data_IF_312129216867
#
_entry.id   IF_312129216867
#
_cell.length_a   1.000
_cell.length_b   1.000
_cell.length_c   1.000
_cell.angle_alpha   90.00
_cell.angle_beta   90.00
_cell.angle_gamma   90.00
#
_symmetry.space_group_name_H-M   'P 1'
#
loop_
_entity.id
_entity.type
_entity.pdbx_description
1 polymer ?
#
# COMPACT_ATOMS: atom_id res chain seq x y z
N UNK A 1 -8.91 -0.86 7.16
CA UNK A 1 -7.97 -0.36 7.59
C UNK A 1 -7.28 0.15 6.63
N UNK A 2 -7.55 1.49 6.32
CA UNK A 2 -6.73 2.64 5.48
C UNK A 2 -5.79 3.09 5.79
N UNK A 3 -4.68 3.16 4.86
CA UNK A 3 -3.53 3.78 5.07
C UNK A 3 -3.26 4.69 3.90
N UNK A 4 -3.16 6.35 4.04
CA UNK A 4 -3.32 7.13 3.21
C UNK A 4 -1.54 7.49 3.17
N UNK A 5 -1.38 7.97 2.33
CA UNK A 5 0.40 8.70 1.34
C UNK A 5 -0.19 10.35 0.79
N UNK A 6 0.69 10.68 1.24
CA UNK A 6 0.87 12.74 1.11
C UNK A 6 1.17 12.11 -0.22
N UNK A 7 0.66 13.14 -1.74
CA UNK A 7 0.97 13.38 -2.88
C UNK A 7 0.20 12.88 -4.07
N UNK A 8 0.32 13.16 -5.36
CA UNK A 8 -0.48 12.79 -6.26
C UNK A 8 -0.05 11.85 -7.13
N UNK A 9 -1.22 11.26 -7.32
CA UNK A 9 -1.19 10.04 -8.00
C UNK A 9 -0.26 9.59 -9.52
N UNK A 10 -0.34 10.73 -10.38
CA UNK A 10 -0.06 11.20 -11.97
C UNK A 10 1.79 11.53 -12.11
N UNK A 11 1.96 11.92 -10.37
CA UNK A 11 3.53 12.24 -10.18
C UNK A 11 4.29 11.05 -9.30
N UNK A 12 5.11 10.37 -10.39
CA UNK A 12 5.98 9.41 -9.68
C UNK A 12 7.08 10.24 -8.54
N UNK A 13 7.06 11.08 -8.11
CA UNK A 13 8.17 11.29 -7.46
C UNK A 13 8.27 11.56 -6.07
N UNK A 14 6.67 11.45 -6.00
CA UNK A 14 5.82 11.36 -4.48
C UNK A 14 6.27 10.02 -3.82
N UNK A 15 6.53 8.77 -4.67
CA UNK A 15 6.22 7.69 -4.14
C UNK A 15 7.81 7.10 -3.85
N UNK A 16 8.57 7.92 -2.45
CA UNK A 16 10.01 8.12 -2.15
C UNK A 16 10.00 6.63 -1.68
N UNK A 17 10.95 5.76 -1.32
CA UNK A 17 11.50 5.11 -0.70
C UNK A 17 11.37 5.15 0.84
N UNK A 18 11.43 6.36 1.53
CA UNK A 18 11.06 6.67 2.36
C UNK A 18 9.38 6.11 2.88
N UNK A 19 8.52 6.41 2.13
CA UNK A 19 7.05 6.46 2.07
C UNK A 19 6.74 4.82 2.57
N UNK A 20 7.25 4.22 0.88
CA UNK A 20 7.38 3.14 1.21
C UNK A 20 7.78 1.97 2.10
N UNK A 21 8.91 2.17 2.76
CA UNK A 21 9.56 1.25 3.58
C UNK A 21 8.54 2.00 5.07
N UNK A 22 8.04 2.77 5.37
CA UNK A 22 7.09 3.54 6.43
C UNK A 22 6.06 2.59 5.97
N UNK A 23 5.10 3.04 5.41
CA UNK A 23 3.96 2.39 4.98
C UNK A 23 3.89 1.08 4.95
N UNK A 24 4.97 0.24 4.67
CA UNK A 24 5.08 -1.44 4.45
C UNK A 24 5.09 -1.42 6.06
N UNK A 25 6.19 -1.42 6.91
CA UNK A 25 6.22 -1.00 8.47
C UNK A 25 4.84 -0.88 9.20
N UNK A 26 4.21 -0.18 9.35
CA UNK A 26 3.13 0.26 9.14
C UNK A 26 1.64 -1.31 9.23
N UNK A 27 1.61 -1.42 7.58
CA UNK A 27 0.99 -2.49 7.16
C UNK A 27 1.64 -3.92 7.34
N UNK A 28 2.77 -3.96 7.85
CA UNK A 28 3.22 -5.21 8.66
C UNK A 28 3.06 -5.52 10.03
N UNK A 29 2.98 -4.61 10.76
CA UNK A 29 2.21 -4.63 12.23
C UNK A 29 0.79 -4.90 12.36
N UNK A 30 -0.12 -4.40 11.53
CA UNK A 30 -1.11 -4.28 11.48
C UNK A 30 -1.78 -5.34 10.86
N UNK A 31 -0.93 -6.21 9.77
CA UNK A 31 -1.53 -8.11 9.57
C UNK A 31 -1.26 -9.09 10.65
N UNK A 32 -0.13 -8.74 11.14
CA UNK A 32 0.65 -9.46 12.60
C UNK A 32 -0.14 -9.33 13.85
N UNK A 33 -0.72 -7.87 13.89
CA UNK A 33 -2.02 -8.20 14.94
C UNK A 33 -3.32 -8.21 15.13
N UNK A 34 -3.79 -8.32 13.72
CA UNK A 34 -4.80 -8.65 13.60
C UNK A 34 -5.04 -9.91 12.82
N UNK A 35 -3.85 -10.77 12.20
CA UNK A 35 -3.55 -12.00 11.49
C UNK A 35 -3.80 -12.32 10.12
N UNK A 36 -3.80 -10.80 9.66
CA UNK A 36 -3.98 -10.78 7.82
C UNK A 36 -3.09 -11.47 7.16
N UNK A 37 -3.44 -12.32 5.99
CA UNK A 37 -1.81 -12.11 5.38
C UNK A 37 -1.73 -11.50 4.28
N UNK A 38 -0.64 -11.44 4.32
CA UNK A 38 0.50 -10.16 3.38
C UNK A 38 0.80 -9.96 2.36
N UNK A 39 -0.72 -10.52 1.42
CA UNK A 39 -0.78 -10.65 -0.11
C UNK A 39 -1.68 -9.88 -0.09
N UNK A 40 -1.94 -9.72 -2.12
CA UNK A 40 -2.58 -9.27 -2.71
C UNK A 40 -4.08 -9.13 -2.98
N UNK A 41 -4.26 -10.17 -2.15
CA UNK A 41 -5.66 -10.63 -1.77
C UNK A 41 -6.43 -9.85 -0.87
N UNK A 42 -5.49 -9.51 0.20
CA UNK A 42 -5.49 -8.48 1.16
C UNK A 42 -5.26 -7.49 1.76
N UNK A 43 -3.99 -7.01 1.21
CA UNK A 43 -3.56 -5.63 0.71
C UNK A 43 -4.14 -5.32 -0.45
N UNK A 44 -5.09 -4.26 -0.47
CA UNK A 44 -5.53 -3.62 -1.62
C UNK A 44 -5.34 -2.21 -2.19
N UNK A 45 -5.26 -1.58 -3.09
CA UNK A 45 -5.76 -0.38 -3.52
C UNK A 45 -7.01 -0.02 -3.24
N UNK A 46 -7.18 1.58 -2.95
CA UNK A 46 -8.64 2.13 -3.09
C UNK A 46 -9.22 1.63 -4.14
N UNK A 47 -9.02 2.03 -5.76
CA UNK A 47 -9.85 1.59 -6.51
C UNK A 47 -10.21 0.00 -6.29
N UNK A 48 -9.76 -0.53 -5.93
CA UNK A 48 -9.68 -2.23 -5.86
C UNK A 48 -11.25 -2.39 -5.03
N UNK A 49 -11.48 -1.32 -4.09
CA UNK A 49 -12.86 -2.06 -2.97
C UNK A 49 -13.82 -1.89 -3.94
N UNK A 50 -15.10 -2.22 -3.52
CA UNK A 50 -16.11 -2.85 -4.26
C UNK A 50 -16.82 -1.31 -4.26
N UNK A 51 -17.16 -0.45 -5.46
CA UNK A 51 -17.89 0.85 -5.48
C UNK A 51 -17.20 1.66 -4.80
N UNK A 52 -15.62 1.77 -5.53
CA UNK A 52 -14.82 2.86 -5.46
C UNK A 52 -15.04 3.42 -6.62
N UNK A 53 -15.19 5.01 -6.25
CA UNK A 53 -15.19 6.09 -7.65
C UNK A 53 -13.53 6.41 -7.52
N UNK A 54 -12.55 5.76 -6.25
CA UNK A 54 -11.09 6.33 -6.49
C UNK A 54 -10.48 5.56 -7.49
N UNK A 55 -9.07 6.04 -7.70
CA UNK A 55 -8.19 5.54 -8.14
C UNK A 55 -6.99 5.83 -8.33
N UNK A 56 -6.97 5.75 -6.61
CA UNK A 56 -5.60 5.62 -5.83
C UNK A 56 -5.52 4.38 -5.53
N UNK A 57 -4.16 3.81 -5.41
CA UNK A 57 -2.62 4.76 -5.73
C UNK A 57 -2.38 5.17 -6.75
N UNK A 58 -2.91 4.96 -7.68
CA UNK A 58 -2.83 5.14 -9.32
C UNK A 58 -1.44 4.24 -9.67
N UNK A 59 -1.02 4.62 -11.13
CA UNK A 59 -0.11 3.38 -11.51
C UNK A 59 0.71 3.32 -11.41
N UNK A 60 1.83 4.48 -10.49
CA UNK A 60 3.07 4.73 -9.88
C UNK A 60 3.24 3.87 -8.86
N UNK A 61 2.22 3.44 -8.50
CA UNK A 61 2.16 2.36 -6.58
C UNK A 61 2.84 1.02 -7.68
N UNK A 62 4.15 0.92 -7.37
CA UNK A 62 5.27 -0.49 -7.35
C UNK A 62 4.32 -1.58 -6.05
N UNK A 63 3.53 -2.31 -6.71
CA UNK A 63 2.84 -3.28 -5.49
C UNK A 63 3.46 -4.54 -5.15
N UNK A 64 4.79 -4.51 -6.62
CA UNK A 64 5.94 -5.81 -6.55
C UNK A 64 6.75 -5.61 -4.97
N UNK A 65 7.71 -4.69 -5.30
CA UNK A 65 8.04 -3.71 -4.23
C UNK A 65 7.38 -3.46 -2.63
N UNK A 66 6.09 -3.06 -3.03
CA UNK A 66 5.53 -2.89 -1.68
C UNK A 66 5.02 -4.32 -1.21
N UNK A 67 4.61 -5.15 -1.70
CA UNK A 67 4.25 -6.53 -0.87
C UNK A 67 5.65 -7.28 -0.38
N UNK A 68 7.23 -7.02 -1.30
CA UNK A 68 8.21 -7.35 -1.11
C UNK A 68 8.73 -6.97 0.30
N UNK A 69 8.40 -5.38 0.78
CA UNK A 69 8.86 -4.77 2.27
C UNK A 69 8.09 -5.12 3.43
N UNK A 70 6.60 -5.53 2.76
CA UNK A 70 5.71 -5.75 3.54
C UNK A 70 6.14 -7.42 4.16
N UNK A 71 6.76 -8.27 3.95
CA UNK A 71 7.17 -9.24 4.06
C UNK A 71 8.42 -9.06 4.40
N UNK A 72 8.84 -8.71 3.96
CA UNK A 72 10.89 -8.33 4.66
C UNK A 72 10.50 -7.67 6.77
N UNK A 73 9.15 -7.02 6.97
CA UNK A 73 9.35 -6.15 7.80
C UNK A 73 9.06 -7.27 9.31
#
# INVERSE_FOLDING_TARGET
>A
IGIEHEGFIDDAAWFTDAMYRSSAAVTAAVCDAYGIPKNRERIIAHSEVPGADHTDPGPHWDWDRYIGLVNGG
#
